data_IF_150702787369
#
_entry.id   IF_150702787369
#
_cell.length_a   1.000
_cell.length_b   1.000
_cell.length_c   1.000
_cell.angle_alpha   90.00
_cell.angle_beta   90.00
_cell.angle_gamma   90.00
#
_symmetry.space_group_name_H-M   'P 1'
#
loop_
_entity.id
_entity.type
_entity.pdbx_description
1 polymer ?
#
# COMPACT_ATOMS: atom_id res chain seq x y z
N UNK A 1 13.76 25.15 13.30
CA UNK A 1 12.56 25.11 12.69
C UNK A 1 12.43 23.63 11.58
N UNK A 2 11.79 23.12 11.96
CA UNK A 2 11.40 21.98 11.21
C UNK A 2 9.91 21.71 10.67
N UNK A 3 9.85 22.17 9.39
CA UNK A 3 8.51 22.60 9.17
C UNK A 3 6.95 21.58 9.60
N UNK A 4 5.99 22.57 9.47
CA UNK A 4 4.55 21.78 9.75
C UNK A 4 4.34 20.38 8.64
N UNK A 5 4.16 19.60 9.28
CA UNK A 5 3.83 18.23 8.62
C UNK A 5 1.94 17.76 9.00
N UNK A 6 1.49 19.17 8.72
CA UNK A 6 0.12 18.74 9.13
C UNK A 6 -0.45 18.07 8.09
N UNK A 7 -1.25 17.18 8.41
CA UNK A 7 -2.49 16.50 8.17
C UNK A 7 -2.49 15.39 6.56
N UNK A 8 -1.80 14.85 6.96
CA UNK A 8 -2.18 13.42 5.87
C UNK A 8 -2.92 12.46 6.60
N UNK A 9 -4.44 12.51 6.75
CA UNK A 9 -5.47 12.00 7.75
C UNK A 9 -5.37 10.84 6.77
N UNK A 10 -5.56 10.90 5.47
CA UNK A 10 -6.03 9.82 4.75
C UNK A 10 -5.48 10.07 3.41
N UNK A 11 -4.82 8.89 2.78
CA UNK A 11 -4.58 8.69 0.88
C UNK A 11 -5.06 7.52 0.30
N UNK A 12 -5.61 8.50 -0.24
CA UNK A 12 -6.66 7.77 -1.64
C UNK A 12 -6.00 7.28 -2.84
N UNK A 13 -5.38 6.45 -3.47
CA UNK A 13 -5.05 5.98 -4.39
C UNK A 13 -5.50 5.29 -5.38
N UNK A 14 -5.75 5.60 -6.50
CA UNK A 14 -6.45 4.45 -7.91
C UNK A 14 -5.83 4.14 -8.72
N UNK A 15 -6.03 2.88 -9.33
CA UNK A 15 -5.73 1.98 -9.75
C UNK A 15 -5.91 1.32 -11.21
N UNK A 16 -5.60 1.19 -12.17
CA UNK A 16 -5.94 0.60 -13.28
C UNK A 16 -5.97 -0.84 -13.96
N UNK A 17 -5.07 -1.58 -13.24
CA UNK A 17 -4.30 -2.09 -13.08
C UNK A 17 -4.12 -3.61 -11.77
N UNK A 18 -4.87 -4.54 -12.01
CA UNK A 18 -5.81 -5.61 -10.81
C UNK A 18 -4.08 -5.99 -10.44
N UNK A 19 -3.34 -6.72 -11.25
CA UNK A 19 -2.34 -7.16 -10.64
C UNK A 19 -1.60 -6.86 -9.93
N UNK A 20 -1.26 -5.61 -10.46
CA UNK A 20 -0.23 -4.68 -9.56
C UNK A 20 -0.82 -3.90 -8.01
N UNK A 21 -2.46 -3.62 -7.90
CA UNK A 21 -2.62 -3.54 -6.88
C UNK A 21 -2.09 -3.52 -5.43
N UNK A 22 -2.66 -5.22 -5.48
CA UNK A 22 -2.08 -5.73 -4.10
C UNK A 22 -0.55 -5.08 -3.60
N UNK A 23 0.04 -5.46 -4.58
CA UNK A 23 1.58 -4.96 -4.20
C UNK A 23 2.10 -4.11 -3.95
N UNK A 24 1.32 -2.58 -4.86
CA UNK A 24 1.74 -1.77 -4.51
C UNK A 24 0.84 -0.69 -3.21
N UNK A 25 -0.29 -1.77 -2.42
CA UNK A 25 -1.14 -1.63 -1.62
C UNK A 25 0.41 -1.97 -0.13
N UNK A 26 0.63 -3.46 -0.49
CA UNK A 26 1.69 -3.66 0.50
C UNK A 26 2.95 -2.26 0.46
N UNK A 27 3.61 -1.81 -0.31
CA UNK A 27 4.87 -1.61 -0.81
C UNK A 27 4.46 0.46 -0.21
N UNK A 28 3.42 0.91 -0.53
CA UNK A 28 2.38 2.25 -0.01
C UNK A 28 2.54 1.96 1.60
N UNK A 29 1.83 0.80 2.07
CA UNK A 29 1.66 0.61 3.41
C UNK A 29 3.20 0.63 4.74
N UNK A 30 4.27 0.25 4.10
CA UNK A 30 5.21 -0.26 4.42
C UNK A 30 6.36 1.13 4.51
N UNK A 31 6.18 1.68 2.91
CA UNK A 31 6.72 3.32 3.39
C UNK A 31 6.04 4.35 3.94
N UNK A 32 4.36 4.10 3.75
CA UNK A 32 4.12 4.96 5.07
C UNK A 32 4.22 4.78 6.29
N UNK A 33 4.48 3.40 6.72
CA UNK A 33 4.83 3.26 8.43
C UNK A 33 6.13 3.67 8.16
N UNK A 34 7.24 4.02 8.02
CA UNK A 34 7.82 4.30 7.65
C UNK A 34 8.30 5.89 7.97
N UNK A 35 7.95 6.42 7.14
CA UNK A 35 7.57 7.55 6.87
C UNK A 35 6.66 8.96 7.65
N UNK A 36 5.35 8.07 8.14
CA UNK A 36 4.32 8.54 9.47
C UNK A 36 4.43 7.67 10.45
N UNK A 37 4.97 8.63 11.76
CA UNK A 37 5.06 7.60 13.00
C UNK A 37 3.66 8.07 13.21
N UNK A 38 2.48 8.13 12.64
CA UNK A 38 1.16 8.41 12.86
C UNK A 38 0.10 7.61 12.17
N UNK A 39 -0.90 6.98 13.36
CA UNK A 39 -1.95 6.51 12.66
C UNK A 39 -2.84 7.32 11.12
N UNK A 40 -2.59 6.90 10.14
CA UNK A 40 -3.14 7.32 8.72
C UNK A 40 -3.94 6.20 8.13
N UNK A 41 -5.23 6.90 7.54
CA UNK A 41 -5.98 6.23 6.55
C UNK A 41 -5.47 5.85 5.50
N UNK A 42 -4.78 4.44 4.96
CA UNK A 42 -5.00 4.26 3.38
C UNK A 42 -5.95 3.50 2.75
N UNK A 43 -6.78 4.25 2.40
CA UNK A 43 -7.68 3.44 1.29
C UNK A 43 -7.60 3.56 -0.52
N UNK A 44 -7.21 2.04 -0.62
CA UNK A 44 -6.41 2.01 -2.06
C UNK A 44 -8.01 1.59 -2.88
N UNK A 45 -8.36 1.89 -3.89
CA UNK A 45 -9.17 1.25 -4.81
C UNK A 45 -8.63 1.57 -6.19
N UNK A 46 -9.33 0.31 -7.10
CA UNK A 46 -9.43 0.28 -8.40
C UNK A 46 -10.37 0.60 -9.19
N UNK A 47 -10.25 1.03 -10.31
CA UNK A 47 -10.89 2.23 -11.12
C UNK A 47 -11.91 1.01 -11.82
N UNK A 48 -13.40 1.29 -11.75
CA UNK A 48 -14.12 0.17 -12.19
C UNK A 48 -14.21 0.56 -14.10
N UNK A 49 -13.59 -0.77 -14.33
CA UNK A 49 -13.09 -1.12 -15.95
C UNK A 49 -12.57 -2.61 -16.15
N UNK A 50 -12.09 -3.04 -15.21
CA UNK A 50 -11.15 -3.85 -15.91
C UNK A 50 -11.33 -5.49 -15.18
N UNK A 51 -12.59 -6.26 -15.13
CA UNK A 51 -12.70 -7.39 -14.40
C UNK A 51 -13.30 -7.62 -13.35
N UNK A 52 -14.49 -9.05 -12.93
CA UNK A 52 -14.95 -9.19 -12.25
C UNK A 52 -14.06 -9.31 -10.52
N UNK A 53 -12.99 -9.42 -10.63
CA UNK A 53 -11.89 -9.29 -9.43
C UNK A 53 -11.75 -8.39 -8.80
N UNK A 54 -12.26 -7.02 -9.28
CA UNK A 54 -11.76 -5.92 -8.71
C UNK A 54 -12.15 -5.60 -7.17
N UNK A 55 -13.63 -6.09 -7.04
CA UNK A 55 -14.21 -6.10 -6.12
C UNK A 55 -13.27 -6.83 -4.94
N UNK A 56 -13.22 -7.84 -4.97
CA UNK A 56 -12.24 -9.09 -4.27
C UNK A 56 -10.67 -8.74 -3.75
N UNK A 57 -10.09 -7.91 -5.17
CA UNK A 57 -8.83 -7.14 -4.83
C UNK A 57 -9.56 -6.19 -3.91
N UNK A 58 -9.81 -5.08 -4.00
CA UNK A 58 -10.65 -4.00 -3.29
C UNK A 58 -10.51 -4.50 -1.83
N UNK A 59 -11.32 -5.93 -1.71
CA UNK A 59 -11.69 -6.23 -0.13
C UNK A 59 -10.10 -6.57 0.57
N UNK A 60 -9.25 -7.09 -0.64
CA UNK A 60 -8.05 -7.94 0.00
C UNK A 60 -6.87 -6.68 0.00
N UNK A 61 -7.41 -5.78 -0.21
CA UNK A 61 -6.06 -4.44 0.08
C UNK A 61 -6.23 -3.76 1.14
N UNK A 62 -7.86 -3.68 1.53
CA UNK A 62 -8.16 -3.01 2.55
C UNK A 62 -8.39 -3.58 3.69
N UNK A 63 -8.15 -5.09 3.66
CA UNK A 63 -7.44 -5.92 4.76
C UNK A 63 -6.68 -5.95 5.24
N UNK A 64 -6.54 -5.16 6.68
CA UNK A 64 -5.52 -4.92 7.23
C UNK A 64 -4.70 -5.90 7.96
N UNK A 65 -5.39 -7.21 7.86
CA UNK A 65 -4.72 -8.44 8.91
C UNK A 65 -4.39 -9.20 7.43
N UNK A 66 -4.66 -9.47 6.75
CA UNK A 66 -4.04 -9.88 5.18
C UNK A 66 -2.97 -9.65 4.65
N UNK A 67 -2.88 -7.98 4.78
CA UNK A 67 -1.83 -7.27 4.26
C UNK A 67 -0.74 -7.57 5.47
N UNK A 68 -0.99 -7.05 6.99
CA UNK A 68 0.05 -7.55 8.01
C UNK A 68 0.45 -8.97 7.95
N UNK A 69 -0.46 -10.00 7.43
CA UNK A 69 0.11 -11.79 7.01
C UNK A 69 0.40 -11.64 6.34
N UNK A 70 0.51 -10.80 4.94
CA UNK A 70 1.50 -11.24 4.01
C UNK A 70 2.82 -10.39 4.14
N UNK A 71 2.73 -9.21 4.87
CA UNK A 71 3.80 -9.02 5.63
C UNK A 71 4.73 -9.57 6.28
N UNK A 72 4.31 -10.85 7.03
CA UNK A 72 4.73 -11.39 7.05
C UNK A 72 5.47 -12.82 6.84
N UNK A 73 5.21 -12.61 5.56
CA UNK A 73 5.62 -13.90 4.55
C UNK A 73 7.35 -13.27 4.34
N UNK A 74 8.32 -14.07 4.74
CA UNK A 74 9.87 -13.49 3.84
C UNK A 74 9.43 -13.52 2.74
N UNK A 75 9.18 -13.71 1.57
CA UNK A 75 9.14 -13.55 -0.35
C UNK A 75 8.80 -12.28 -0.01
N UNK A 76 7.22 -12.16 0.22
CA UNK A 76 6.29 -11.02 0.02
C UNK A 76 6.98 -10.13 0.67
N UNK A 77 7.75 -9.78 2.00
CA UNK A 77 8.68 -8.81 2.16
C UNK A 77 10.15 -8.56 1.85
N UNK A 78 10.77 -9.28 1.04
CA UNK A 78 11.51 -9.22 0.38
C UNK A 78 11.45 -8.61 -1.03
N UNK A 79 10.80 -8.65 -1.61
CA UNK A 79 10.19 -7.98 -2.73
C UNK A 79 9.75 -6.84 -2.63
N UNK A 80 8.88 -6.39 -1.68
CA UNK A 80 7.82 -4.93 -1.16
C UNK A 80 9.26 -4.21 -0.37
N UNK A 81 10.52 -5.07 0.29
CA UNK A 81 11.41 -4.41 0.38
C UNK A 81 12.39 -3.50 -0.55
N UNK A 82 12.89 -4.19 -1.85
CA UNK A 82 13.31 -4.14 -2.64
C UNK A 82 12.66 -3.19 -4.06
N UNK A 83 11.06 -3.17 -4.10
CA UNK A 83 10.62 -2.17 -4.59
C UNK A 83 10.06 -0.73 -3.69
N UNK A 84 10.67 -0.84 -2.31
CA UNK A 84 10.59 0.52 -1.49
C UNK A 84 12.53 1.13 -1.47
N UNK A 85 13.04 -0.05 -1.29
CA UNK A 85 14.52 0.52 -1.13
C UNK A 85 14.68 1.31 -2.34
N UNK A 86 15.17 2.66 -2.64
CA UNK A 86 15.59 3.00 -4.22
C UNK A 86 16.75 2.34 -4.41
N UNK A 87 17.40 2.41 -5.78
CA UNK A 87 18.74 1.94 -5.87
C UNK A 87 19.43 3.05 -5.79
N UNK A 88 20.49 2.42 -4.90
CA UNK A 88 21.73 3.51 -4.44
C UNK A 88 22.49 3.40 -5.97
N UNK A 89 22.24 4.21 -6.83
CA UNK A 89 23.28 4.77 -8.01
C UNK A 89 22.40 3.87 -9.21
#
# INVERSE_FOLDING_TARGET
MRGTASCLKSLSVRFQIPLLATLIGLCLQVKLQRCLPFKHKLEIYITEGTHSTEEDINKQINDKERVAAAMENPNLREMVEQCVTEPDD
#
